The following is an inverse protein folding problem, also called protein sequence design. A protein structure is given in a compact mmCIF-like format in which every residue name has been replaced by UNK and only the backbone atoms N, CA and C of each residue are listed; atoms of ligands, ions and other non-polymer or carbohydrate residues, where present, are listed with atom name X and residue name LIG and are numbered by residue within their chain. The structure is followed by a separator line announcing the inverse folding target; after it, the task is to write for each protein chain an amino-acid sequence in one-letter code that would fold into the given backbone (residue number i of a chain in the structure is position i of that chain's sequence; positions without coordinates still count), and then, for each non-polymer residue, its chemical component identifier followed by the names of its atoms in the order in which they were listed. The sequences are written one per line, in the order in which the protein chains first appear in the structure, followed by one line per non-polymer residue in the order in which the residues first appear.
data_IF_394221218798
#
_entry.id   IF_394221218798
#
_cell.length_a   1.000
_cell.length_b   1.000
_cell.length_c   1.000
_cell.angle_alpha   90.00
_cell.angle_beta   90.00
_cell.angle_gamma   90.00
#
_symmetry.space_group_name_H-M   'P 1'
#
loop_
_entity.id
_entity.type
_entity.pdbx_description
1 polymer ?
#
# COMPACT_ATOMS: atom_id res chain seq x y z
N UNK A 1 -7.60 -42.73 35.76
CA UNK A 1 -7.59 -42.41 34.23
C UNK A 1 -7.56 -40.74 34.72
N UNK A 2 -6.89 -39.59 35.15
CA UNK A 2 -7.76 -38.10 34.96
C UNK A 2 -6.68 -37.11 33.72
N UNK A 3 -7.17 -36.65 32.72
CA UNK A 3 -6.63 -36.29 31.70
C UNK A 3 -6.77 -34.86 31.59
N UNK A 4 -5.95 -34.34 32.12
CA UNK A 4 -5.23 -32.99 31.87
C UNK A 4 -5.00 -32.05 30.68
N UNK A 5 -6.27 -31.60 29.81
CA UNK A 5 -6.19 -30.87 28.96
C UNK A 5 -5.67 -29.53 29.68
N UNK A 6 -3.98 -29.50 29.35
CA UNK A 6 -2.90 -27.82 29.45
C UNK A 6 -3.76 -27.30 28.02
N UNK A 7 -4.47 -26.20 27.49
CA UNK A 7 -4.61 -25.70 26.31
C UNK A 7 -3.38 -24.32 26.85
N UNK A 8 -2.47 -24.66 26.09
CA UNK A 8 -1.79 -23.53 25.66
C UNK A 8 -1.92 -22.47 24.22
N UNK A 9 -2.76 -21.35 24.71
CA UNK A 9 -3.27 -20.25 23.90
C UNK A 9 -1.40 -19.53 23.81
N UNK A 10 -1.38 -19.56 22.68
CA UNK A 10 -0.55 -19.00 21.89
C UNK A 10 -1.10 -17.77 21.04
N UNK A 11 -1.07 -16.15 22.03
CA UNK A 11 -1.65 -14.72 21.61
C UNK A 11 -0.24 -14.68 20.68
N UNK A 12 -0.44 -14.46 19.55
CA UNK A 12 -0.09 -14.08 18.72
C UNK A 12 0.20 -12.47 18.17
N UNK A 13 1.04 -12.08 18.73
CA UNK A 13 0.78 -10.44 19.36
C UNK A 13 1.49 -9.99 17.38
N UNK A 14 0.27 -9.66 16.89
CA UNK A 14 0.79 -9.43 15.70
C UNK A 14 0.94 -7.34 15.52
N UNK A 15 1.93 -7.00 15.84
CA UNK A 15 2.37 -5.74 16.02
C UNK A 15 2.38 -4.88 14.95
N UNK A 16 1.36 -3.67 15.21
CA UNK A 16 1.03 -3.14 13.85
C UNK A 16 2.41 -2.33 13.29
N UNK A 17 3.48 -2.37 12.84
CA UNK A 17 4.48 -1.70 12.83
C UNK A 17 4.46 -0.45 11.90
N UNK A 18 3.11 0.20 11.47
CA UNK A 18 2.91 1.60 10.62
C UNK A 18 2.04 2.69 11.44
N UNK A 19 1.67 2.29 12.47
CA UNK A 19 0.45 3.57 12.50
C UNK A 19 1.53 4.51 13.98
N UNK A 20 2.72 4.68 14.19
CA UNK A 20 3.22 4.98 15.29
C UNK A 20 4.04 6.53 15.02
N UNK A 21 4.04 6.79 13.31
CA UNK A 21 5.09 7.91 12.60
C UNK A 21 4.41 9.21 13.23
N UNK A 22 2.76 9.40 13.29
CA UNK A 22 1.92 10.53 13.26
C UNK A 22 1.92 10.71 14.69
N UNK A 23 1.98 10.13 15.83
CA UNK A 23 1.42 10.19 17.07
C UNK A 23 1.92 11.12 18.13
N UNK A 24 3.36 11.96 17.63
CA UNK A 24 3.83 13.10 17.81
C UNK A 24 3.61 14.30 17.38
N UNK A 25 2.53 14.04 16.67
CA UNK A 25 1.97 15.44 16.23
C UNK A 25 0.68 15.67 16.69
N UNK A 26 1.04 17.65 17.51
CA UNK A 26 -0.44 17.85 18.91
C UNK A 26 -0.94 18.64 18.03
N UNK A 27 -1.04 19.32 16.57
CA UNK A 27 -1.70 19.84 15.62
C UNK A 27 -2.50 20.10 14.86
N UNK A 28 -3.11 20.18 13.95
CA UNK A 28 -4.00 19.76 13.03
C UNK A 28 -2.60 19.80 11.29
N UNK A 29 -2.20 21.36 11.69
CA UNK A 29 -1.07 21.28 10.49
C UNK A 29 -0.01 20.00 10.62
N UNK A 30 0.38 19.69 11.82
CA UNK A 30 1.33 18.68 11.97
C UNK A 30 0.65 17.21 11.47
N UNK A 31 0.05 17.05 12.07
CA UNK A 31 -0.85 15.87 11.15
C UNK A 31 -1.11 15.88 9.82
N UNK A 32 -1.50 17.05 9.31
CA UNK A 32 -1.59 17.34 7.89
C UNK A 32 -0.33 16.97 7.44
N UNK A 33 0.81 17.56 7.71
CA UNK A 33 2.24 17.60 7.43
C UNK A 33 2.92 15.96 7.27
N UNK A 34 2.71 15.61 8.65
CA UNK A 34 3.07 14.04 9.06
C UNK A 34 2.98 13.12 7.56
N UNK A 35 1.52 13.26 7.85
CA UNK A 35 0.52 12.14 6.94
C UNK A 35 0.91 12.31 5.09
N UNK A 36 1.01 13.17 4.86
CA UNK A 36 1.92 13.65 3.50
C UNK A 36 3.57 13.32 3.23
N UNK A 37 3.95 13.17 4.66
CA UNK A 37 5.49 12.32 4.15
C UNK A 37 4.98 10.84 4.11
N UNK A 38 4.07 10.38 5.06
CA UNK A 38 3.91 8.89 4.75
C UNK A 38 3.17 8.79 3.63
N UNK A 39 2.40 9.60 3.00
CA UNK A 39 2.24 9.01 1.39
C UNK A 39 3.50 8.92 0.85
N UNK A 40 3.92 10.64 0.73
CA UNK A 40 5.49 10.19 -0.09
C UNK A 40 6.45 8.93 -0.03
N UNK A 41 6.50 8.59 1.45
CA UNK A 41 6.69 7.72 1.46
C UNK A 41 6.68 5.93 1.00
N UNK A 42 5.42 5.87 0.71
CA UNK A 42 4.84 5.05 0.15
C UNK A 42 4.60 5.05 -1.33
N UNK A 43 4.85 6.83 -1.61
CA UNK A 43 4.54 6.67 -3.43
C UNK A 43 6.00 6.56 -3.77
N UNK A 44 7.36 6.57 -3.32
CA UNK A 44 8.63 6.22 -3.43
C UNK A 44 8.47 4.53 -3.46
N UNK A 45 8.27 4.24 -2.53
CA UNK A 45 8.18 2.86 -2.75
C UNK A 45 7.32 2.39 -3.63
N UNK A 46 6.32 2.29 -3.79
CA UNK A 46 5.62 2.04 -5.25
C UNK A 46 6.38 2.82 -6.39
N UNK A 47 6.61 3.46 -6.67
CA UNK A 47 7.58 3.59 -7.99
C UNK A 47 9.16 3.01 -7.79
N UNK A 48 9.32 2.13 -6.90
CA UNK A 48 10.59 1.27 -6.51
C UNK A 48 10.21 -0.63 -7.17
N UNK A 49 9.32 -0.36 -7.31
CA UNK A 49 8.22 -2.06 -7.16
C UNK A 49 7.88 -1.99 -8.62
N UNK A 50 7.75 -0.71 -8.93
CA UNK A 50 7.11 -0.85 -10.27
C UNK A 50 8.13 -0.41 -11.12
N UNK A 51 9.08 0.09 -10.82
CA UNK A 51 10.61 -0.14 -12.23
C UNK A 51 10.67 -1.47 -11.91
N UNK A 52 10.95 -2.15 -10.79
CA UNK A 52 11.23 -3.25 -10.57
C UNK A 52 10.56 -4.28 -11.74
N UNK A 53 9.22 -4.55 -11.15
CA UNK A 53 8.26 -5.01 -12.38
C UNK A 53 8.58 -4.80 -13.94
N UNK A 54 9.01 -3.11 -13.77
CA UNK A 54 8.87 -2.79 -15.62
C UNK A 54 10.56 -3.57 -16.30
N UNK A 55 11.31 -3.65 -15.19
CA UNK A 55 12.61 -4.65 -15.47
C UNK A 55 12.32 -5.86 -15.81
N UNK A 56 11.72 -6.40 -15.57
CA UNK A 56 10.97 -7.79 -15.63
C UNK A 56 10.52 -8.18 -16.89
N UNK A 57 9.58 -6.99 -17.51
CA UNK A 57 8.35 -7.08 -18.10
C UNK A 57 9.16 -7.18 -19.83
N UNK A 58 8.75 -7.62 -20.58
CA UNK A 58 8.83 -8.25 -21.49
C UNK A 58 8.44 -6.55 -22.42
N UNK A 59 8.84 -5.56 -23.60
CA UNK A 59 8.07 -4.79 -24.02
C UNK A 59 6.96 -4.56 -24.04
N UNK A 60 6.10 -5.94 -24.96
CA UNK A 60 4.48 -5.30 -24.63
C UNK A 60 3.89 -5.37 -23.41
N UNK A 61 4.16 -6.32 -22.68
CA UNK A 61 4.03 -6.50 -21.06
C UNK A 61 4.30 -5.38 -20.11
N UNK A 62 4.90 -4.38 -20.59
CA UNK A 62 5.74 -3.22 -19.64
C UNK A 62 4.78 -2.20 -20.36
N UNK A 63 4.12 -1.91 -21.76
CA UNK A 63 3.26 -0.93 -22.31
C UNK A 63 1.59 -1.43 -21.42
N UNK A 64 1.16 -2.49 -21.52
CA UNK A 64 0.47 -3.07 -20.55
C UNK A 64 0.26 -2.72 -19.27
N UNK A 65 1.42 -3.15 -18.29
CA UNK A 65 1.91 -2.39 -16.98
C UNK A 65 1.81 -1.11 -16.76
N UNK A 66 2.27 -0.34 -17.49
CA UNK A 66 1.80 0.96 -17.36
C UNK A 66 0.56 2.41 -17.89
N UNK A 67 0.06 1.47 -18.60
CA UNK A 67 -1.18 1.75 -18.68
C UNK A 67 -1.99 1.47 -17.44
N UNK A 68 -2.09 0.38 -16.98
CA UNK A 68 -2.70 -0.43 -16.07
C UNK A 68 -2.15 0.72 -14.10
N UNK A 69 -1.18 0.75 -14.56
CA UNK A 69 -0.49 1.90 -13.31
C UNK A 69 -0.99 2.66 -13.40
N UNK A 70 -1.22 4.04 -14.73
CA UNK A 70 -1.72 5.18 -15.58
C UNK A 70 -3.91 4.87 -14.97
N UNK A 71 -4.31 4.19 -15.16
CA UNK A 71 -5.45 3.83 -14.66
C UNK A 71 -5.84 3.85 -13.26
N UNK A 72 -4.94 2.97 -13.01
CA UNK A 72 -5.05 2.80 -10.97
C UNK A 72 -4.85 4.11 -10.39
N UNK A 73 -3.74 4.99 -11.19
CA UNK A 73 -4.13 6.85 -10.61
C UNK A 73 -4.85 7.57 -10.48
N UNK A 74 -5.67 7.59 -11.47
CA UNK A 74 -6.71 7.85 -11.88
C UNK A 74 -7.74 7.25 -11.17
N UNK A 75 -7.92 6.09 -10.73
CA UNK A 75 -8.75 5.47 -9.41
C UNK A 75 -8.84 5.81 -8.47
N UNK A 76 -7.49 5.34 -8.14
CA UNK A 76 -6.67 6.71 -6.36
C UNK A 76 -7.29 7.52 -6.01
N UNK A 77 -6.62 9.25 -7.34
CA UNK A 77 -7.48 9.67 -6.85
C UNK A 77 -8.98 10.79 -6.95
N UNK A 78 -9.69 9.73 -7.34
CA UNK A 78 -11.05 9.62 -7.53
C UNK A 78 -11.99 9.32 -6.19
N UNK A 79 -11.42 8.09 -5.83
CA UNK A 79 -11.57 7.48 -4.74
C UNK A 79 -11.25 8.18 -3.85
N UNK A 80 -9.92 9.14 -3.23
CA UNK A 80 -9.44 9.69 -2.24
C UNK A 80 -9.93 11.11 -2.42
N UNK A 81 -10.30 11.88 -3.84
CA UNK A 81 -11.28 12.75 -3.46
C UNK A 81 -12.59 12.51 -3.03
N UNK A 82 -13.15 11.49 -3.25
CA UNK A 82 -14.60 11.10 -2.58
C UNK A 82 -14.24 11.14 -1.02
N UNK A 83 -13.39 10.02 -0.42
CA UNK A 83 -13.33 9.79 0.94
C UNK A 83 -12.55 11.33 1.73
N UNK A 84 -12.14 12.06 0.90
CA UNK A 84 -12.03 13.60 1.57
C UNK A 84 -13.14 14.27 1.24
N UNK A 85 -13.96 14.55 0.60
CA UNK A 85 -15.10 15.22 0.41
C UNK A 85 -16.02 15.11 1.97
N UNK A 86 -16.02 14.07 2.73
CA UNK A 86 -17.11 13.68 3.94
C UNK A 86 -16.77 14.79 5.31
N UNK A 87 -15.06 15.43 4.86
CA UNK A 87 -14.98 16.84 5.78
C UNK A 87 -14.77 17.61 5.06
N UNK A 88 -15.07 17.90 3.57
CA UNK A 88 -15.15 19.12 2.43
C UNK A 88 -15.11 20.29 3.40
N UNK A 89 -14.26 21.18 3.14
CA UNK A 89 -13.62 22.78 3.83
C UNK A 89 -12.71 22.43 5.54
N UNK A 90 -13.36 21.41 6.15
CA UNK A 90 -12.78 20.95 7.24
C UNK A 90 -10.85 21.28 7.48
N UNK A 91 -10.38 21.32 8.42
CA UNK A 91 -8.89 21.59 8.49
C UNK A 91 -7.85 20.13 8.38
N UNK A 92 -9.30 19.02 8.55
CA UNK A 92 -8.67 17.48 8.72
C UNK A 92 -8.71 17.07 7.45
N UNK A 93 -9.28 17.87 6.11
CA UNK A 93 -9.38 17.04 4.82
C UNK A 93 -7.82 16.71 4.34
N UNK A 94 -7.10 17.29 4.53
CA UNK A 94 -5.85 16.90 3.61
C UNK A 94 -4.93 15.86 4.39
N UNK A 95 -5.60 16.00 5.71
CA UNK A 95 -4.82 14.49 6.89
C UNK A 95 -6.04 13.29 5.81
N UNK A 96 -7.11 13.42 5.95
CA UNK A 96 -7.98 12.16 5.45
C UNK A 96 -7.70 11.84 4.04
N UNK A 97 -7.39 12.56 3.37
CA UNK A 97 -6.80 12.62 1.64
C UNK A 97 -5.49 12.00 1.93
N UNK A 98 -4.83 12.14 2.41
CA UNK A 98 -3.41 11.48 2.41
C UNK A 98 -3.51 10.12 3.15
N UNK A 99 -4.16 10.15 3.95
CA UNK A 99 -4.43 8.71 4.65
C UNK A 99 -4.69 7.47 3.65
N UNK A 100 -5.96 8.02 2.48
CA UNK A 100 -6.47 7.42 1.77
C UNK A 100 -5.67 7.08 0.61
N UNK A 101 -4.57 8.16 0.38
CA UNK A 101 -3.51 8.29 -0.61
C UNK A 101 -2.87 6.92 -0.40
N UNK A 102 -2.24 7.07 0.95
CA UNK A 102 -1.30 6.14 1.65
C UNK A 102 -1.68 4.32 1.59
N UNK A 103 -3.05 4.29 1.90
CA UNK A 103 -3.18 3.15 2.00
C UNK A 103 -3.87 2.57 0.33
N UNK A 104 -4.01 3.01 -0.72
CA UNK A 104 -4.32 2.54 -1.93
C UNK A 104 -2.95 2.33 -2.37
N UNK A 105 -1.86 3.20 -2.10
CA UNK A 105 -0.36 3.27 -2.56
C UNK A 105 -0.16 2.32 -2.19
N UNK A 106 -0.24 1.95 -0.58
CA UNK A 106 0.58 0.29 0.01
C UNK A 106 -0.19 -0.89 -0.70
N UNK A 107 -1.48 -0.97 -1.20
CA UNK A 107 -2.09 -2.28 -1.13
C UNK A 107 -1.59 -2.08 -3.14
N UNK A 108 -1.26 -1.19 -3.54
CA UNK A 108 -1.07 -1.37 -4.98
C UNK A 108 0.56 -2.07 -5.27
N UNK A 109 1.21 -1.19 -3.95
CA UNK A 109 2.88 -1.74 -4.04
C UNK A 109 2.73 -3.32 -3.44
N UNK A 110 2.07 -3.60 -2.37
CA UNK A 110 2.11 -5.16 -2.73
C UNK A 110 1.04 -5.96 -3.49
N UNK A 111 0.55 -5.16 -4.30
CA UNK A 111 0.00 -6.38 -5.16
C UNK A 111 1.68 -6.36 -6.26
N UNK A 112 2.37 -5.22 -6.69
CA UNK A 112 3.46 -5.45 -7.59
C UNK A 112 4.14 -6.03 -7.46
N UNK A 113 4.33 -6.29 -5.96
CA UNK A 113 5.45 -6.99 -5.06
C UNK A 113 5.08 -8.76 -5.60
N UNK A 114 3.92 -8.73 -5.27
CA UNK A 114 3.29 -10.39 -5.37
C UNK A 114 3.85 -10.58 -7.03
N UNK A 115 3.28 -9.71 -7.78
CA UNK A 115 4.08 -10.04 -9.24
C UNK A 115 5.51 -10.15 -9.12
N UNK A 116 6.37 -10.16 -8.07
CA UNK A 116 7.93 -10.56 -8.24
C UNK A 116 7.94 -11.91 -7.13
N UNK A 117 7.13 -12.12 -6.96
CA UNK A 117 7.56 -13.60 -6.19
C UNK A 117 7.07 -14.49 -7.18
N UNK A 118 7.42 -14.50 -8.00
CA UNK A 118 6.23 -15.48 -8.96
C UNK A 118 7.46 -17.12 -9.39
N UNK A 119 7.01 -17.86 -8.68
CA UNK A 119 7.23 -19.59 -9.07
C UNK A 119 7.35 -19.86 -10.64
N UNK A 120 7.92 -21.12 -10.65
CA UNK A 120 7.46 -21.47 -11.85
C UNK A 120 6.62 -22.44 -11.91
N UNK A 121 5.67 -22.43 -12.80
CA UNK A 121 4.14 -22.86 -13.07
C UNK A 121 2.75 -21.94 -12.62
N UNK A 122 3.68 -20.96 -11.95
CA UNK A 122 2.49 -19.83 -11.34
C UNK A 122 1.64 -19.60 -12.71
N UNK A 123 0.58 -19.84 -12.81
CA UNK A 123 -0.55 -18.92 -14.29
C UNK A 123 -0.80 -17.71 -13.76
N UNK A 124 -0.76 -17.29 -12.15
CA UNK A 124 -1.45 -16.20 -11.72
C UNK A 124 -0.44 -14.97 -12.16
N UNK A 125 0.62 -15.48 -12.87
CA UNK A 125 1.92 -14.10 -12.77
C UNK A 125 2.33 -14.17 -14.15
N UNK A 126 2.18 -12.96 -14.58
CA UNK A 126 2.96 -12.56 -15.68
C UNK A 126 4.22 -12.64 -16.29
N UNK A 127 4.93 -12.11 -14.75
CA UNK A 127 6.27 -11.98 -15.36
C UNK A 127 7.06 -13.30 -15.13
N UNK A 128 8.61 -13.65 -15.27
CA UNK A 128 9.33 -14.62 -15.36
C UNK A 128 9.84 -14.90 -14.27
N UNK A 129 9.82 -15.78 -13.41
CA UNK A 129 10.72 -16.07 -12.33
C UNK A 129 11.62 -14.97 -12.05
N UNK A 130 11.24 -14.84 -10.28
CA UNK A 130 12.25 -14.11 -9.80
C UNK A 130 13.77 -15.12 -9.64
N UNK A 131 14.55 -14.28 -9.94
CA UNK A 131 16.26 -15.19 -10.03
C UNK A 131 16.86 -14.69 -8.05
#
# INVERSE_FOLDING_TARGET
MKTRMLALAALLLSSPVLADECDNASTQSQLNSCTAGQYQAADKKLNQTFQAALKRSTPPQAAMLKKAQQSWITLRDSDCAFVSSGVEGGSAQQMVQNQCLTDKTNEREAWLASLLQCGEGDLSCPLPPGH
#
